data_IF_736992600159
#
_entry.id   IF_736992600159
#
_cell.length_a   1.000
_cell.length_b   1.000
_cell.length_c   1.000
_cell.angle_alpha   90.00
_cell.angle_beta   90.00
_cell.angle_gamma   90.00
#
_symmetry.space_group_name_H-M   'P 1'
#
loop_
_entity.id
_entity.type
_entity.pdbx_description
1 polymer ?
#
# COMPACT_ATOMS: atom_id res chain seq x y z
N UNK A 1 -4.91 10.13 -37.01
CA UNK A 1 -5.71 10.25 -35.87
C UNK A 1 -5.73 8.64 -36.09
N UNK A 2 -5.08 8.29 -34.53
CA UNK A 2 -4.80 6.97 -34.24
C UNK A 2 -5.11 6.90 -32.82
N UNK A 3 -5.89 6.43 -32.42
CA UNK A 3 -6.42 6.28 -31.02
C UNK A 3 -6.10 5.37 -30.54
N UNK A 4 -5.18 5.84 -29.61
CA UNK A 4 -4.45 5.12 -28.64
C UNK A 4 -5.55 4.23 -27.34
N UNK A 5 -6.53 3.69 -27.85
CA UNK A 5 -7.52 2.96 -27.04
C UNK A 5 -7.04 2.14 -26.04
N UNK A 6 -6.16 2.67 -25.29
CA UNK A 6 -5.77 2.13 -24.04
C UNK A 6 -6.80 1.48 -22.45
N UNK A 7 -6.72 0.28 -23.29
CA UNK A 7 -8.00 -0.29 -22.14
C UNK A 7 -6.68 -0.51 -21.00
N UNK A 8 -6.97 0.22 -19.99
CA UNK A 8 -6.43 0.02 -18.94
C UNK A 8 -7.45 -0.97 -18.11
N UNK A 9 -7.01 -2.31 -17.98
CA UNK A 9 -7.92 -3.17 -17.30
C UNK A 9 -8.06 -2.43 -15.61
N UNK A 10 -8.97 -2.36 -14.72
CA UNK A 10 -9.19 -1.41 -13.39
C UNK A 10 -8.09 -2.60 -12.98
N UNK A 11 -6.95 -2.16 -12.45
CA UNK A 11 -6.30 -2.67 -11.57
C UNK A 11 -6.38 -2.23 -10.01
N UNK A 12 -7.41 -2.96 -9.34
CA UNK A 12 -7.64 -2.91 -8.18
C UNK A 12 -6.04 -2.43 -7.21
N UNK A 13 -5.84 -1.21 -7.54
CA UNK A 13 -5.15 -0.68 -6.73
C UNK A 13 -5.06 -0.63 -4.88
N UNK A 14 -4.35 -1.18 -4.20
CA UNK A 14 -4.21 -0.51 -2.71
C UNK A 14 -3.76 0.82 -2.04
N UNK A 15 -4.93 1.81 -2.52
CA UNK A 15 -4.55 2.61 -2.71
C UNK A 15 -3.36 3.60 -3.16
N UNK A 16 -3.60 5.03 -3.28
CA UNK A 16 -2.67 5.78 -3.94
C UNK A 16 -1.29 6.16 -4.12
N UNK A 17 -0.63 5.31 -2.91
CA UNK A 17 0.98 5.02 -3.19
C UNK A 17 0.71 3.88 -3.63
N UNK A 18 0.03 2.80 -4.23
CA UNK A 18 0.29 1.69 -5.12
C UNK A 18 0.42 2.21 -6.73
N UNK A 19 -0.84 3.16 -6.55
CA UNK A 19 -0.96 3.96 -8.10
C UNK A 19 0.51 4.41 -8.64
N UNK A 20 0.90 4.97 -7.80
CA UNK A 20 2.05 5.88 -7.86
C UNK A 20 3.06 5.47 -8.07
N UNK A 21 3.54 3.92 -7.40
CA UNK A 21 4.70 3.52 -7.75
C UNK A 21 4.49 1.92 -8.92
N UNK A 22 3.12 1.95 -9.49
CA UNK A 22 3.14 1.79 -10.95
C UNK A 22 3.59 2.59 -11.99
N UNK A 23 2.97 3.40 -11.96
CA UNK A 23 2.93 4.67 -12.76
C UNK A 23 4.75 5.24 -12.80
N UNK A 24 5.33 4.96 -11.56
CA UNK A 24 6.79 5.52 -11.65
C UNK A 24 7.85 4.42 -12.81
N UNK A 25 7.12 3.02 -12.09
CA UNK A 25 7.81 1.88 -12.94
C UNK A 25 7.19 1.94 -14.54
N UNK A 26 6.26 1.98 -14.51
CA UNK A 26 6.23 1.76 -15.68
C UNK A 26 6.83 3.29 -17.10
N UNK A 27 7.14 4.08 -16.22
CA UNK A 27 7.89 5.43 -16.64
C UNK A 27 8.94 5.52 -16.70
N UNK A 28 9.85 3.94 -16.26
CA UNK A 28 11.35 4.14 -15.76
C UNK A 28 11.77 4.74 -15.29
N UNK A 29 11.13 5.64 -14.28
CA UNK A 29 11.83 6.82 -13.79
C UNK A 29 12.31 6.28 -12.15
N UNK A 30 13.42 6.69 -11.87
CA UNK A 30 14.12 5.94 -10.47
C UNK A 30 12.87 7.10 -9.30
N UNK A 31 12.56 6.30 -8.29
CA UNK A 31 11.44 6.94 -7.38
C UNK A 31 12.40 8.23 -6.66
N UNK A 32 13.96 8.41 -6.59
CA UNK A 32 14.60 9.50 -6.30
C UNK A 32 14.33 10.46 -7.94
N UNK A 33 14.31 10.38 -9.26
CA UNK A 33 14.14 10.92 -9.94
C UNK A 33 12.94 11.48 -10.29
N UNK A 34 11.92 11.19 -9.17
CA UNK A 34 10.28 11.46 -10.09
C UNK A 34 10.64 13.10 -9.93
N UNK A 35 9.80 13.52 -11.43
CA UNK A 35 9.77 14.86 -11.78
C UNK A 35 8.57 14.68 -11.68
N UNK A 36 7.85 15.32 -10.35
CA UNK A 36 6.37 15.21 -9.97
C UNK A 36 5.78 15.95 -11.28
N UNK A 37 6.27 16.39 -11.86
CA UNK A 37 5.38 16.85 -13.39
C UNK A 37 4.56 15.88 -14.36
N UNK A 38 5.93 15.16 -14.59
CA UNK A 38 4.79 13.61 -15.35
C UNK A 38 4.34 12.94 -14.43
N UNK A 39 4.52 12.57 -13.51
CA UNK A 39 3.46 11.20 -13.00
C UNK A 39 2.08 11.89 -12.35
N UNK A 40 2.26 13.23 -11.51
CA UNK A 40 1.14 14.15 -11.80
C UNK A 40 0.24 13.93 -12.99
N UNK A 41 0.52 14.44 -13.73
CA UNK A 41 -0.32 14.29 -14.99
C UNK A 41 -1.23 12.87 -15.23
N UNK A 42 -0.22 11.75 -15.53
CA UNK A 42 -0.54 10.42 -15.24
C UNK A 42 -1.60 10.42 -14.04
N UNK A 43 -1.01 10.29 -12.90
CA UNK A 43 -1.99 10.26 -11.76
C UNK A 43 -3.28 10.95 -11.93
N UNK A 44 -2.98 11.89 -11.81
CA UNK A 44 -4.71 12.60 -12.45
C UNK A 44 -5.51 12.18 -13.67
N UNK A 45 -4.85 12.31 -14.66
CA UNK A 45 -5.55 11.81 -15.94
C UNK A 45 -6.29 10.24 -15.35
N UNK A 46 -5.91 9.26 -14.26
CA UNK A 46 -5.94 8.28 -13.97
C UNK A 46 -7.29 8.28 -13.41
N UNK A 47 -7.34 9.32 -12.28
CA UNK A 47 -8.19 9.60 -10.68
C UNK A 47 -9.62 9.93 -11.88
N UNK A 48 -9.17 11.45 -12.40
CA UNK A 48 -10.07 10.91 -13.23
C UNK A 48 -11.12 10.94 -14.40
N UNK A 49 -10.25 9.40 -14.74
CA UNK A 49 -11.01 8.74 -15.89
C UNK A 49 -11.88 7.15 -14.87
N UNK A 50 -11.61 7.31 -13.59
CA UNK A 50 -12.44 6.50 -12.58
C UNK A 50 -13.67 6.49 -12.55
N UNK A 51 -14.62 5.88 -12.43
CA UNK A 51 -15.54 6.14 -12.20
C UNK A 51 -16.01 6.34 -10.66
N UNK A 52 -16.88 7.81 -10.64
CA UNK A 52 -17.20 7.92 -8.96
C UNK A 52 -17.55 6.84 -7.92
N UNK A 53 -18.13 6.11 -8.19
CA UNK A 53 -18.95 4.79 -7.47
C UNK A 53 -17.90 3.81 -7.21
N UNK A 54 -16.47 3.47 -7.52
CA UNK A 54 -15.47 2.53 -7.60
C UNK A 54 -14.28 3.38 -6.53
N UNK A 55 -14.79 4.11 -6.04
CA UNK A 55 -14.16 4.78 -4.82
C UNK A 55 -14.75 4.44 -3.67
N UNK A 56 -14.92 3.38 -3.05
CA UNK A 56 -14.53 3.30 -1.39
C UNK A 56 -13.66 4.20 -0.65
N UNK A 57 -12.47 4.28 -1.23
CA UNK A 57 -11.95 5.44 -0.38
C UNK A 57 -10.66 6.56 -1.46
N UNK A 58 -12.24 7.54 -1.92
CA UNK A 58 -12.24 8.38 -2.69
C UNK A 58 -11.31 9.76 -2.38
N UNK A 59 -11.05 9.80 -0.57
CA UNK A 59 -10.75 10.56 -0.29
C UNK A 59 -9.28 10.63 0.34
N UNK A 60 -8.49 9.82 0.12
CA UNK A 60 -7.38 9.34 0.29
C UNK A 60 -6.76 9.70 -1.42
N UNK A 61 -7.14 9.55 -2.84
CA UNK A 61 -6.86 9.64 -4.01
C UNK A 61 -6.95 11.39 -4.34
N UNK A 62 -7.99 11.94 -3.53
CA UNK A 62 -8.16 13.34 -4.09
C UNK A 62 -7.04 14.40 -2.62
N UNK A 63 -6.88 13.05 -1.52
CA UNK A 63 -5.42 13.65 -1.11
C UNK A 63 -4.78 14.22 -1.68
N UNK A 64 -4.29 12.83 -2.34
CA UNK A 64 -2.60 12.76 -2.96
C UNK A 64 -3.09 13.21 -4.15
N UNK A 65 -3.81 13.82 -4.68
CA UNK A 65 -3.68 14.89 -5.80
C UNK A 65 -3.80 15.94 -5.65
N UNK A 66 -4.31 16.73 -4.50
CA UNK A 66 -4.04 18.04 -3.85
C UNK A 66 -2.15 17.75 -3.23
N UNK A 67 -1.80 16.79 -2.96
CA UNK A 67 -0.37 16.95 -2.17
C UNK A 67 0.10 17.33 -3.29
N UNK A 68 0.17 16.38 -4.35
CA UNK A 68 1.05 16.37 -6.11
C UNK A 68 0.92 17.68 -6.61
N UNK A 69 -0.59 18.59 -6.54
CA UNK A 69 -0.70 19.57 -7.04
C UNK A 69 0.39 20.96 -6.71
N UNK A 70 0.25 20.81 -5.08
CA UNK A 70 0.44 21.59 -4.50
C UNK A 70 2.14 21.75 -4.60
N UNK A 71 3.30 20.63 -4.51
CA UNK A 71 4.19 20.04 -5.07
C UNK A 71 4.86 20.89 -5.85
N UNK A 72 4.03 20.25 -7.00
CA UNK A 72 3.68 20.58 -8.36
C UNK A 72 4.21 22.50 -8.75
N UNK A 73 3.12 23.34 -7.67
CA UNK A 73 2.87 24.59 -7.87
C UNK A 73 4.27 24.91 -7.06
N UNK A 74 4.44 24.58 -5.95
CA UNK A 74 6.03 25.30 -4.95
C UNK A 74 6.82 24.96 -6.32
N UNK A 75 7.12 24.44 -6.76
CA UNK A 75 8.44 24.04 -7.73
C UNK A 75 8.35 25.01 -9.08
N UNK A 76 7.76 25.26 -9.61
CA UNK A 76 7.31 26.11 -10.44
C UNK A 76 7.63 27.74 -9.88
N UNK A 77 7.22 28.08 -9.05
CA UNK A 77 7.04 29.43 -8.53
C UNK A 77 8.79 30.12 -8.00
N UNK A 78 9.18 30.88 -8.13
CA UNK A 78 10.26 31.37 -7.63
C UNK A 78 10.52 31.59 -6.17
N UNK A 79 11.83 31.06 -5.47
CA UNK A 79 11.64 30.69 -4.07
C UNK A 79 11.74 31.60 -3.19
N UNK A 80 10.45 31.95 -2.61
CA UNK A 80 10.07 32.47 -1.53
C UNK A 80 11.00 32.03 -0.41
N UNK A 81 11.51 32.91 0.18
CA UNK A 81 12.63 32.68 1.10
C UNK A 81 11.82 32.07 2.73
N UNK A 82 10.91 30.96 2.12
CA UNK A 82 10.15 30.29 3.20
C UNK A 82 10.97 29.58 4.20
N UNK A 83 10.54 30.05 5.57
CA UNK A 83 11.31 29.64 6.92
C UNK A 83 11.70 28.61 6.73
N UNK A 84 13.05 27.62 7.01
CA UNK A 84 13.51 26.73 7.31
C UNK A 84 13.48 25.55 7.67
N UNK A 85 12.11 25.57 8.17
CA UNK A 85 11.26 24.45 9.42
C UNK A 85 10.82 23.50 8.36
N UNK A 86 9.89 23.80 7.42
CA UNK A 86 9.27 22.42 7.01
C UNK A 86 9.69 21.41 6.02
N UNK A 87 9.97 20.81 6.38
CA UNK A 87 10.10 19.03 5.32
C UNK A 87 10.14 19.21 4.26
N UNK A 88 11.05 19.29 3.31
CA UNK A 88 10.19 19.23 1.62
C UNK A 88 9.30 18.59 1.44
N UNK A 89 8.00 18.86 1.21
CA UNK A 89 7.08 17.89 0.64
C UNK A 89 7.07 16.80 -0.21
N UNK A 90 7.92 17.12 -1.27
CA UNK A 90 8.74 16.39 -2.15
C UNK A 90 9.60 15.11 -1.44
N UNK A 91 10.23 15.00 -0.77
CA UNK A 91 11.08 14.55 -0.13
C UNK A 91 10.40 13.14 0.93
N UNK A 92 8.79 14.24 1.48
CA UNK A 92 8.33 13.18 2.54
C UNK A 92 7.57 12.46 1.79
N UNK A 93 7.08 12.63 0.12
CA UNK A 93 6.32 11.58 -0.55
C UNK A 93 7.03 11.06 -1.18
N UNK A 94 8.65 10.96 -1.66
CA UNK A 94 9.59 9.83 -2.01
C UNK A 94 9.76 9.38 -0.64
N UNK A 95 9.53 9.56 0.61
CA UNK A 95 10.46 8.35 1.82
C UNK A 95 8.58 7.60 1.78
N UNK A 96 7.98 8.01 1.96
CA UNK A 96 6.76 7.19 1.96
C UNK A 96 6.41 6.17 0.89
N UNK A 97 7.08 6.98 -0.63
CA UNK A 97 6.72 5.52 -1.77
C UNK A 97 8.27 4.42 -1.34
N UNK A 98 9.33 5.07 -0.80
CA UNK A 98 10.34 3.66 -0.58
C UNK A 98 9.36 2.91 0.33
N UNK A 99 9.07 3.36 1.37
CA UNK A 99 8.76 2.88 2.69
C UNK A 99 7.77 1.74 2.20
N UNK A 100 6.66 2.28 1.41
CA UNK A 100 5.70 1.50 1.16
C UNK A 100 5.64 0.34 0.14
N UNK A 101 7.03 1.02 -0.73
CA UNK A 101 7.61 -0.36 -1.62
C UNK A 101 8.05 -1.23 -1.18
N UNK A 102 8.98 -1.11 0.14
CA UNK A 102 9.67 -2.44 0.74
C UNK A 102 8.52 -3.10 1.70
N UNK A 103 7.19 -2.36 2.42
CA UNK A 103 6.33 -3.24 2.84
C UNK A 103 5.79 -4.17 1.80
N UNK A 104 5.84 -3.41 0.67
CA UNK A 104 5.02 -4.29 -0.66
C UNK A 104 5.53 -5.74 -0.69
N UNK A 105 7.03 -5.37 -1.09
CA UNK A 105 8.26 -6.53 -1.51
C UNK A 105 7.98 -7.53 -0.29
N UNK A 106 8.01 -7.34 1.21
CA UNK A 106 7.87 -8.37 2.46
C UNK A 106 6.63 -8.80 2.00
N UNK A 107 5.43 -8.62 2.29
CA UNK A 107 4.40 -8.73 2.15
C UNK A 107 3.69 -10.00 0.73
N UNK A 108 4.92 -9.75 -0.20
CA UNK A 108 4.81 -10.61 -1.40
C UNK A 108 5.90 -11.54 -0.84
N UNK A 109 6.72 -11.95 -0.35
CA UNK A 109 7.29 -12.62 0.27
C UNK A 109 6.80 -13.36 1.01
N UNK A 110 5.73 -12.95 2.34
CA UNK A 110 5.31 -13.41 3.06
C UNK A 110 3.95 -14.44 2.53
N UNK A 111 3.54 -13.50 1.34
CA UNK A 111 2.68 -14.60 0.83
C UNK A 111 3.63 -15.75 -0.62
N UNK A 112 4.72 -15.95 -0.83
CA UNK A 112 5.49 -16.92 -0.40
C UNK A 112 5.40 -18.20 0.37
N UNK A 113 6.12 -17.34 1.75
CA UNK A 113 6.07 -18.58 2.70
C UNK A 113 4.49 -19.07 2.88
N UNK A 114 3.48 -18.46 2.78
CA UNK A 114 1.83 -18.60 2.85
C UNK A 114 1.60 -19.61 2.26
N UNK A 115 1.88 -19.86 1.06
CA UNK A 115 1.57 -20.42 -0.50
C UNK A 115 2.28 -21.99 -0.10
N UNK A 116 3.64 -21.79 0.47
CA UNK A 116 4.25 -23.02 0.91
C UNK A 116 3.51 -23.75 2.08
N UNK A 117 3.16 -23.02 2.96
CA UNK A 117 2.66 -23.22 4.72
C UNK A 117 1.15 -23.86 4.24
N UNK A 118 0.39 -23.93 2.75
CA UNK A 118 -0.80 -24.55 2.82
C UNK A 118 -0.59 -25.86 2.31
N UNK A 119 0.80 -25.98 2.15
CA UNK A 119 1.25 -27.63 1.06
C UNK A 119 1.44 -28.36 2.22
N UNK A 120 1.66 -27.83 3.75
CA UNK A 120 2.57 -29.01 5.03
C UNK A 120 0.64 -29.30 5.37
N UNK A 121 0.45 -30.53 5.20
CA UNK A 121 -0.71 -31.03 6.31
C UNK A 121 -0.24 -31.78 7.48
N UNK A 122 -1.10 -31.27 8.68
CA UNK A 122 -0.26 -31.85 9.68
C UNK A 122 -1.51 -32.80 10.27
N UNK A 123 -1.85 -33.61 11.23
CA UNK A 123 -2.34 -34.22 12.36
C UNK A 123 -2.61 -33.47 13.54
N UNK A 124 -3.89 -33.13 13.92
CA UNK A 124 -4.19 -32.65 15.15
C UNK A 124 -3.83 -33.67 16.14
N UNK A 125 -3.49 -32.47 17.03
CA UNK A 125 -2.81 -33.11 18.62
C UNK A 125 -3.56 -34.20 19.35
N UNK A 126 -3.49 -35.35 19.80
CA UNK A 126 -3.79 -36.45 19.85
C UNK A 126 -4.19 -36.02 21.45
N UNK A 127 -5.94 -36.20 21.83
CA UNK A 127 -6.29 -36.24 22.85
C UNK A 127 -5.83 -37.08 23.60
N UNK A 128 -4.85 -37.16 24.36
CA UNK A 128 -4.21 -37.86 25.52
C UNK A 128 -5.19 -38.08 26.91
N UNK A 129 -6.11 -38.33 26.89
CA UNK A 129 -6.62 -38.36 28.51
C UNK A 129 -6.80 -39.54 28.87
N UNK A 130 -6.39 -38.57 30.60
CA UNK A 130 -6.06 -40.19 31.98
C UNK A 130 -7.89 -39.71 32.60
N UNK A 131 -7.81 -41.24 32.62
CA UNK A 131 -9.19 -41.62 33.08
C UNK A 131 -9.74 -41.04 34.58
N UNK A 132 -10.54 -40.04 34.69
CA UNK A 132 -10.60 -39.56 35.88
C UNK A 132 -10.10 -38.57 36.28
N UNK A 133 -9.35 -37.93 35.71
CA UNK A 133 -8.49 -36.70 35.91
C UNK A 133 -9.91 -34.96 35.81
N UNK A 134 -10.11 -34.63 36.44
CA UNK A 134 -10.77 -33.19 35.98
C UNK A 134 -9.29 -32.55 35.67
N UNK A 135 -9.83 -31.69 34.07
CA UNK A 135 -9.00 -30.64 33.59
C UNK A 135 -9.28 -29.16 34.25
N UNK A 136 -8.19 -29.17 35.12
CA UNK A 136 -7.99 -27.72 36.18
C UNK A 136 -7.33 -27.17 35.43
N UNK A 137 -7.67 -25.79 34.31
CA UNK A 137 -7.37 -24.96 33.44
C UNK A 137 -6.55 -23.93 34.78
N UNK A 138 -6.08 -23.95 35.21
CA UNK A 138 -5.42 -23.05 36.45
C UNK A 138 -4.62 -22.01 36.04
N UNK A 139 -4.05 -22.35 34.92
CA UNK A 139 -2.95 -21.25 34.14
C UNK A 139 -3.74 -20.82 33.14
N UNK A 140 -5.02 -20.98 32.28
CA UNK A 140 -5.15 -20.59 31.14
C UNK A 140 -5.82 -19.10 31.12
N UNK A 141 -5.16 -18.29 30.45
CA UNK A 141 -5.82 -16.70 30.54
C UNK A 141 -6.55 -16.53 28.86
N UNK A 142 -7.32 -15.44 29.44
CA UNK A 142 -8.35 -15.09 28.21
C UNK A 142 -7.47 -15.42 26.88
N UNK A 143 -5.83 -14.71 26.17
CA UNK A 143 -5.48 -14.70 25.04
C UNK A 143 -4.81 -16.21 24.89
N UNK A 144 -4.92 -17.35 25.90
CA UNK A 144 -4.44 -18.86 25.62
C UNK A 144 -5.84 -19.33 24.80
N UNK A 145 -6.96 -19.06 25.47
CA UNK A 145 -8.69 -19.02 24.88
C UNK A 145 -9.01 -18.91 23.78
N UNK A 146 -8.79 -17.48 23.83
CA UNK A 146 -8.45 -16.93 21.95
C UNK A 146 -7.97 -17.82 21.02
N UNK A 147 -6.57 -18.08 21.52
CA UNK A 147 -5.64 -18.40 20.22
C UNK A 147 -5.85 -20.13 20.40
N UNK A 148 -6.47 -20.71 21.03
CA UNK A 148 -7.10 -22.18 20.81
C UNK A 148 -8.42 -22.19 19.74
N UNK A 149 -9.16 -21.27 19.52
CA UNK A 149 -10.01 -21.07 18.92
C UNK A 149 -9.99 -20.77 17.32
N UNK A 150 -8.67 -19.70 17.35
CA UNK A 150 -8.74 -19.48 15.90
C UNK A 150 -7.87 -20.17 15.25
#
# INVERSE_FOLDING_TARGET
MEGDDYTVRIEHFEGPLDLLLHLVGRARINIEDIFVSEVTGQYLAYVSSMDALSMESASEFLEMAATLLYIKSRMMLPAEQVEEEEEDPEQELIHRLKTYKIYKEAAEALKGYEARAERVYFKLPEEIGFPGEKLLLEQMTLDGLCAAYL
#
